data_IF_193740216353
#
_entry.id   IF_193740216353
#
_cell.length_a   1.000
_cell.length_b   1.000
_cell.length_c   1.000
_cell.angle_alpha   90.00
_cell.angle_beta   90.00
_cell.angle_gamma   90.00
#
_symmetry.space_group_name_H-M   'P 1'
#
loop_
_entity.id
_entity.type
_entity.pdbx_description
1 polymer ?
#
# COMPACT_ATOMS: atom_id res chain seq x y z
N UNK A 1 0.42 -47.00 5.51
CA UNK A 1 -0.15 -45.51 5.76
C UNK A 1 1.60 -44.67 5.26
N UNK A 2 2.33 -45.27 5.28
CA UNK A 2 3.42 -43.95 4.77
C UNK A 2 3.34 -43.87 3.20
N UNK A 3 3.04 -44.20 2.21
CA UNK A 3 2.84 -43.57 1.01
C UNK A 3 1.36 -42.54 0.33
N UNK A 4 0.63 -42.50 1.27
CA UNK A 4 -0.42 -41.17 1.54
C UNK A 4 0.35 -40.17 1.60
N UNK A 5 0.89 -39.87 2.58
CA UNK A 5 1.41 -38.75 3.50
C UNK A 5 2.95 -38.47 2.54
N UNK A 6 3.37 -39.08 1.96
CA UNK A 6 4.82 -38.43 1.00
C UNK A 6 4.25 -37.63 -0.50
N UNK A 7 2.81 -38.55 -0.85
CA UNK A 7 2.25 -38.20 -2.01
C UNK A 7 1.30 -36.62 -1.86
N UNK A 8 0.99 -36.58 -0.25
CA UNK A 8 0.43 -35.89 -0.17
C UNK A 8 1.43 -34.06 0.35
N UNK A 9 2.90 -34.47 0.51
CA UNK A 9 3.79 -33.53 0.42
C UNK A 9 4.02 -32.91 -0.71
N UNK A 10 4.25 -34.23 -1.75
CA UNK A 10 5.00 -33.50 -3.28
C UNK A 10 4.30 -32.72 -3.98
N UNK A 11 2.97 -33.00 -3.58
CA UNK A 11 1.53 -32.01 -4.89
C UNK A 11 2.46 -30.36 -3.88
N UNK A 12 2.34 -29.82 -2.72
CA UNK A 12 2.60 -28.71 -2.36
C UNK A 12 3.90 -28.25 -2.66
N UNK A 13 5.04 -29.22 -2.70
CA UNK A 13 6.22 -28.62 -3.33
C UNK A 13 6.36 -28.34 -4.44
N UNK A 14 5.84 -29.09 -5.67
CA UNK A 14 5.53 -28.82 -7.04
C UNK A 14 4.83 -27.49 -6.69
N UNK A 15 4.18 -27.29 -6.34
CA UNK A 15 3.47 -25.70 -6.89
C UNK A 15 4.16 -24.97 -5.94
N UNK A 16 4.76 -24.76 -5.17
CA UNK A 16 5.99 -23.95 -4.65
C UNK A 16 6.88 -23.83 -5.28
N UNK A 17 7.41 -24.71 -6.02
CA UNK A 17 8.76 -24.64 -6.58
C UNK A 17 8.47 -24.54 -8.35
N UNK A 18 7.40 -24.81 -8.84
CA UNK A 18 6.89 -24.00 -10.21
C UNK A 18 6.58 -22.54 -9.73
N UNK A 19 5.75 -22.44 -9.10
CA UNK A 19 5.60 -20.96 -8.77
C UNK A 19 7.07 -19.94 -8.50
N UNK A 20 7.96 -20.38 -7.48
CA UNK A 20 9.47 -19.78 -7.95
C UNK A 20 10.01 -20.12 -9.09
N UNK A 21 9.64 -20.87 -10.13
CA UNK A 21 10.52 -21.01 -10.94
C UNK A 21 9.98 -20.05 -12.04
N UNK A 22 8.82 -19.96 -12.02
CA UNK A 22 7.75 -18.88 -12.67
C UNK A 22 8.10 -17.88 -12.70
N UNK A 23 8.33 -17.14 -11.61
CA UNK A 23 8.94 -15.66 -11.13
C UNK A 23 10.42 -15.88 -11.48
N UNK A 24 11.12 -16.60 -11.46
CA UNK A 24 12.76 -16.11 -11.47
C UNK A 24 12.82 -16.23 -13.38
N UNK A 25 11.96 -16.76 -13.94
CA UNK A 25 11.96 -17.05 -15.44
C UNK A 25 11.77 -15.56 -15.75
N UNK A 26 10.36 -15.04 -15.09
CA UNK A 26 9.71 -13.96 -15.66
C UNK A 26 10.73 -12.97 -15.24
N UNK A 27 11.33 -12.64 -14.09
CA UNK A 27 12.26 -11.58 -13.75
C UNK A 27 13.66 -11.77 -15.04
N UNK A 28 14.06 -12.87 -15.46
CA UNK A 28 15.07 -13.05 -16.50
C UNK A 28 14.52 -12.86 -17.73
N UNK A 29 13.44 -12.66 -17.89
CA UNK A 29 12.79 -12.30 -19.18
C UNK A 29 12.72 -10.89 -18.88
N UNK A 30 12.29 -10.06 -17.93
CA UNK A 30 11.70 -8.83 -17.62
C UNK A 30 13.05 -7.83 -17.54
N UNK A 31 13.95 -8.53 -17.49
CA UNK A 31 15.64 -8.18 -17.06
C UNK A 31 16.32 -7.79 -18.85
N UNK A 32 15.96 -8.77 -19.11
CA UNK A 32 16.15 -9.24 -20.35
C UNK A 32 16.14 -8.06 -21.31
N UNK A 33 14.62 -8.03 -21.32
CA UNK A 33 13.92 -6.95 -21.98
C UNK A 33 14.75 -5.37 -21.84
N UNK A 34 14.62 -5.05 -20.32
CA UNK A 34 14.98 -3.67 -19.93
C UNK A 34 16.57 -3.74 -20.20
N UNK A 35 17.47 -4.99 -20.11
CA UNK A 35 18.65 -4.82 -20.44
C UNK A 35 18.83 -4.16 -22.25
N UNK A 36 18.41 -4.62 -22.91
CA UNK A 36 18.12 -4.87 -24.64
C UNK A 36 17.48 -2.92 -24.99
N UNK A 37 16.35 -2.95 -24.16
CA UNK A 37 15.87 -1.61 -24.55
C UNK A 37 16.34 -0.07 -23.71
N UNK A 38 17.08 -0.36 -22.51
CA UNK A 38 17.54 0.43 -21.64
C UNK A 38 17.72 1.66 -21.72
N UNK A 39 16.59 2.91 -22.00
CA UNK A 39 17.08 4.31 -22.22
C UNK A 39 16.92 4.93 -20.71
N UNK A 40 18.65 5.25 -20.66
CA UNK A 40 18.60 5.93 -19.11
C UNK A 40 17.76 6.43 -18.52
N UNK A 41 16.93 7.43 -19.61
CA UNK A 41 16.25 8.66 -19.59
C UNK A 41 14.53 7.91 -19.09
N UNK A 42 14.61 7.08 -19.37
CA UNK A 42 13.27 6.23 -19.11
C UNK A 42 13.14 6.26 -17.28
N UNK A 43 14.37 6.12 -16.84
CA UNK A 43 14.82 5.70 -15.59
C UNK A 43 13.94 6.85 -14.74
N UNK A 44 14.41 7.63 -15.06
CA UNK A 44 14.39 9.38 -14.30
C UNK A 44 13.08 9.83 -14.66
N UNK A 45 12.37 9.67 -15.47
CA UNK A 45 10.57 9.35 -15.75
C UNK A 45 10.17 8.64 -14.95
N UNK A 46 10.26 7.60 -15.08
CA UNK A 46 9.56 6.59 -14.15
C UNK A 46 9.77 6.92 -13.07
N UNK A 47 11.05 7.13 -12.17
CA UNK A 47 11.15 7.56 -11.17
C UNK A 47 10.33 8.72 -10.06
N UNK A 48 10.81 9.22 -11.03
CA UNK A 48 9.80 11.19 -10.71
C UNK A 48 8.44 10.95 -11.18
N UNK A 49 7.78 10.12 -11.58
CA UNK A 49 6.30 9.79 -11.84
C UNK A 49 6.23 8.97 -10.94
N UNK A 50 7.12 7.81 -10.49
CA UNK A 50 6.06 7.39 -9.05
C UNK A 50 6.31 8.21 -8.14
N UNK A 51 7.69 8.64 -7.56
CA UNK A 51 7.83 9.50 -6.11
C UNK A 51 6.86 10.73 -6.26
N UNK A 52 6.48 11.33 -7.48
CA UNK A 52 5.24 12.41 -7.49
C UNK A 52 3.67 11.70 -7.08
N UNK A 53 3.77 10.75 -7.62
CA UNK A 53 2.32 9.58 -7.30
C UNK A 53 2.30 9.53 -5.54
N UNK A 54 3.16 9.18 -5.45
CA UNK A 54 3.68 8.65 -3.60
C UNK A 54 3.67 10.11 -2.83
N UNK A 55 4.64 11.46 -3.13
CA UNK A 55 3.97 12.44 -2.49
C UNK A 55 2.48 13.07 -2.30
N UNK A 56 1.73 12.98 -3.79
CA UNK A 56 0.08 13.07 -3.15
C UNK A 56 -0.60 12.75 -2.14
N UNK A 57 -0.04 11.46 -2.00
CA UNK A 57 -0.65 10.76 -0.57
C UNK A 57 -0.44 11.59 0.81
N UNK A 58 -0.36 12.59 1.34
CA UNK A 58 0.25 13.37 2.53
C UNK A 58 -0.71 11.95 3.37
N UNK A 59 -0.09 12.23 4.77
CA UNK A 59 -0.80 11.42 5.96
C UNK A 59 -1.33 12.42 6.85
N UNK A 60 -1.55 13.97 6.30
CA UNK A 60 -1.73 14.47 6.67
C UNK A 60 -3.54 14.99 6.26
N UNK A 61 -4.64 15.09 6.38
CA UNK A 61 -5.92 15.11 5.96
C UNK A 61 -6.46 16.18 6.67
N UNK A 62 -6.85 17.41 6.49
CA UNK A 62 -7.29 18.72 7.24
C UNK A 62 -8.64 18.80 6.33
N UNK A 63 -9.78 19.07 7.81
CA UNK A 63 -11.27 18.84 7.60
C UNK A 63 -11.67 20.40 8.17
N UNK A 64 -12.02 20.78 7.50
CA UNK A 64 -13.09 21.98 8.05
C UNK A 64 -14.53 21.98 8.22
N UNK A 65 -14.66 22.01 9.74
CA UNK A 65 -16.39 21.73 9.98
C UNK A 65 -16.73 23.11 10.42
N UNK A 66 -17.95 23.77 9.74
CA UNK A 66 -19.03 24.41 10.07
C UNK A 66 -19.09 24.09 11.30
N UNK A 67 -19.29 25.35 12.73
CA UNK A 67 -20.12 25.31 13.92
C UNK A 67 -21.52 25.19 13.89
N UNK A 68 -22.33 25.65 12.57
CA UNK A 68 -23.55 25.94 12.83
C UNK A 68 -23.92 25.28 11.09
N UNK A 69 -25.01 25.12 11.02
CA UNK A 69 -25.95 24.36 9.47
C UNK A 69 -26.65 25.66 9.71
N UNK A 70 -27.13 26.41 9.60
CA UNK A 70 -27.61 27.74 9.49
C UNK A 70 -28.06 28.46 11.02
N UNK A 71 -28.90 28.02 11.62
CA UNK A 71 -29.50 28.61 13.02
C UNK A 71 -29.33 27.53 13.83
N UNK A 72 -29.12 26.20 13.13
CA UNK A 72 -28.89 25.16 14.20
C UNK A 72 -27.41 24.66 14.32
N UNK A 73 -27.14 23.87 15.40
CA UNK A 73 -26.06 23.61 15.61
C UNK A 73 -25.87 22.52 14.63
N UNK A 74 -24.20 22.27 14.18
CA UNK A 74 -23.60 20.98 13.12
C UNK A 74 -23.14 19.87 14.17
N UNK A 75 -24.34 18.70 13.93
CA UNK A 75 -24.02 17.56 14.66
C UNK A 75 -22.60 17.14 14.53
N UNK A 76 -21.86 17.37 13.54
CA UNK A 76 -20.93 16.57 12.70
C UNK A 76 -19.63 17.55 13.80
N UNK A 77 -20.12 19.27 13.66
CA UNK A 77 -19.29 19.80 14.54
C UNK A 77 -18.83 19.19 16.27
N UNK A 78 -20.38 19.31 16.79
CA UNK A 78 -20.10 18.63 17.87
C UNK A 78 -19.66 17.53 18.99
N UNK A 79 -20.06 16.53 17.59
CA UNK A 79 -19.54 15.08 17.42
C UNK A 79 -17.53 15.19 17.26
N UNK A 80 -17.41 15.72 16.73
CA UNK A 80 -15.98 15.74 16.29
C UNK A 80 -15.43 16.55 17.50
N UNK A 81 -16.02 17.76 18.39
CA UNK A 81 -15.27 18.35 19.43
C UNK A 81 -15.73 17.57 20.77
N UNK A 82 -16.28 16.75 20.92
CA UNK A 82 -16.24 15.47 22.15
C UNK A 82 -15.05 14.39 21.56
N UNK A 83 -15.01 14.02 20.46
CA UNK A 83 -14.19 12.98 20.28
C UNK A 83 -13.02 13.68 20.66
N UNK A 84 -12.31 14.73 19.44
CA UNK A 84 -11.05 14.94 19.75
C UNK A 84 -10.85 15.76 21.36
N UNK A 85 -11.21 16.66 22.18
CA UNK A 85 -11.42 16.65 23.12
C UNK A 85 -10.73 15.76 24.30
N UNK A 86 -11.73 14.72 23.87
CA UNK A 86 -10.90 13.18 24.46
C UNK A 86 -9.94 12.92 24.29
N UNK A 87 -9.76 12.74 23.04
CA UNK A 87 -8.15 12.48 22.37
C UNK A 87 -7.08 13.28 22.27
N UNK A 88 -7.26 14.54 22.55
CA UNK A 88 -6.45 15.56 22.58
C UNK A 88 -5.86 15.80 23.96
N UNK A 89 -6.53 15.23 25.72
CA UNK A 89 -6.15 15.13 26.57
C UNK A 89 -4.67 15.46 26.69
N UNK A 90 -3.99 16.41 27.72
CA UNK A 90 -2.80 16.55 27.37
C UNK A 90 -1.84 15.10 27.62
N UNK A 91 -0.89 15.49 27.02
CA UNK A 91 0.65 15.13 27.57
C UNK A 91 0.98 16.31 27.87
N UNK A 92 0.58 16.98 29.17
CA UNK A 92 1.18 18.07 30.14
C UNK A 92 2.59 17.34 30.90
N UNK A 93 3.84 17.49 30.49
CA UNK A 93 4.85 17.19 30.91
C UNK A 93 5.74 18.03 31.23
#
# INVERSE_FOLDING_TARGET
MSSSSAESKMALAKIVLSTVGSIVVTTILVRSIIHYYNPLELHEYLFFGFKNMFTKFSNQLTMVIAEFDGLVNNEIYEAAEIYLGNKLSPNIH
#
